data_IF_085437616299
#
_entry.id   IF_085437616299
#
_cell.length_a   1.000
_cell.length_b   1.000
_cell.length_c   1.000
_cell.angle_alpha   90.00
_cell.angle_beta   90.00
_cell.angle_gamma   90.00
#
_symmetry.space_group_name_H-M   'P 1'
#
loop_
_entity.id
_entity.type
_entity.pdbx_description
1 polymer ?
#
# COMPACT_ATOMS: atom_id res chain seq x y z
N UNK A 1 15.85 -8.31 -1.07
CA UNK A 1 14.49 -7.65 -0.22
C UNK A 1 13.07 -8.13 -0.66
N UNK A 2 12.75 -8.32 -2.04
CA UNK A 2 11.93 -8.78 -2.23
C UNK A 2 11.47 -10.53 -1.51
N UNK A 3 12.31 -11.07 -1.32
CA UNK A 3 12.48 -12.18 -0.56
C UNK A 3 11.60 -12.08 0.67
N UNK A 4 12.04 -11.28 1.67
CA UNK A 4 11.87 -10.68 2.95
C UNK A 4 10.13 -10.04 2.85
N UNK A 5 10.05 -9.08 1.67
CA UNK A 5 8.69 -8.96 1.54
C UNK A 5 7.60 -9.80 1.41
N UNK A 6 8.17 -10.86 0.39
CA UNK A 6 7.00 -12.08 -0.33
C UNK A 6 6.79 -13.27 1.51
N UNK A 7 8.13 -13.20 2.24
CA UNK A 7 7.81 -13.85 3.84
C UNK A 7 6.87 -13.28 4.71
N UNK A 8 7.16 -11.80 4.42
CA UNK A 8 6.10 -10.60 5.44
C UNK A 8 4.34 -11.08 5.55
N UNK A 9 4.16 -11.19 3.96
CA UNK A 9 3.04 -10.91 3.94
C UNK A 9 2.46 -12.48 3.69
N UNK A 10 3.62 -13.43 3.74
CA UNK A 10 3.16 -14.77 3.71
C UNK A 10 2.90 -15.48 5.49
N UNK A 11 3.87 -14.59 5.92
CA UNK A 11 3.63 -14.72 7.28
C UNK A 11 2.01 -13.87 7.72
N UNK A 12 2.11 -13.19 7.68
CA UNK A 12 0.23 -12.17 7.89
C UNK A 12 -1.04 -13.06 7.25
N UNK A 13 -0.34 -13.93 6.15
CA UNK A 13 -1.78 -14.50 5.75
C UNK A 13 -2.00 -16.10 6.57
N UNK A 14 -0.58 -16.47 7.05
CA UNK A 14 -0.89 -17.92 7.65
C UNK A 14 -1.64 -17.43 9.28
N UNK A 15 -1.38 -16.09 9.65
CA UNK A 15 -1.81 -15.93 11.11
C UNK A 15 -3.18 -15.46 10.62
N UNK A 16 -3.71 -14.80 9.66
CA UNK A 16 -4.92 -14.35 9.49
C UNK A 16 -6.02 -14.73 9.09
N UNK A 17 -5.69 -15.65 8.05
CA UNK A 17 -6.51 -16.10 6.83
C UNK A 17 -7.03 -17.23 7.48
N UNK A 18 -6.12 -18.66 8.63
CA UNK A 18 -6.65 -19.89 9.09
C UNK A 18 -8.22 -19.59 10.16
N UNK A 19 -7.69 -18.26 10.55
CA UNK A 19 -8.83 -17.80 11.58
C UNK A 19 -10.19 -17.43 11.22
N UNK A 20 -9.94 -16.47 9.93
CA UNK A 20 -11.36 -15.93 9.53
C UNK A 20 -11.56 -17.30 8.31
N UNK A 21 -11.07 -18.36 8.09
CA UNK A 21 -11.48 -19.11 7.21
C UNK A 21 -12.90 -20.32 8.15
N UNK A 22 -11.98 -20.73 9.57
CA UNK A 22 -12.70 -20.90 10.57
C UNK A 22 -13.75 -20.60 10.98
N UNK A 23 -13.78 -19.41 11.21
CA UNK A 23 -15.33 -18.79 11.61
C UNK A 23 -16.40 -18.14 10.56
N UNK A 24 -15.81 -18.89 9.45
CA UNK A 24 -17.10 -18.32 7.70
C UNK A 24 -16.69 -16.96 7.76
N UNK A 25 -15.54 -16.05 8.14
CA UNK A 25 -15.51 -14.45 7.96
C UNK A 25 -15.42 -14.59 6.50
N UNK A 26 -16.51 -14.75 5.85
CA UNK A 26 -16.03 -14.72 4.18
C UNK A 26 -16.01 -13.13 3.85
N UNK A 27 -16.40 -12.39 4.47
CA UNK A 27 -16.59 -10.79 3.83
C UNK A 27 -15.79 -9.89 4.54
N UNK A 28 -15.08 -10.88 5.82
CA UNK A 28 -13.84 -9.59 6.53
C UNK A 28 -12.62 -10.39 5.93
N UNK A 29 -12.65 -11.55 5.23
CA UNK A 29 -11.55 -12.40 4.37
C UNK A 29 -11.32 -11.44 2.86
N UNK A 30 -12.62 -11.06 2.52
CA UNK A 30 -12.29 -10.63 1.38
C UNK A 30 -11.91 -9.09 1.29
N UNK A 31 -12.30 -8.45 2.47
CA UNK A 31 -11.52 -6.76 2.64
C UNK A 31 -10.24 -7.13 3.04
N UNK A 32 -9.56 -8.35 3.93
CA UNK A 32 -8.61 -8.34 3.71
C UNK A 32 -7.52 -8.82 2.61
N UNK A 33 -7.97 -9.21 1.60
CA UNK A 33 -7.61 -9.91 0.31
C UNK A 33 -7.32 -8.58 -0.48
N UNK A 34 -8.41 -7.21 -0.19
CA UNK A 34 -8.18 -6.03 -1.18
C UNK A 34 -7.10 -5.78 -0.74
N UNK A 35 -7.36 -5.83 1.02
CA UNK A 35 -6.22 -4.33 1.18
C UNK A 35 -4.67 -5.40 1.13
N UNK A 36 -4.45 -6.26 1.04
CA UNK A 36 -3.28 -7.19 0.85
C UNK A 36 -2.58 -7.08 -0.67
N UNK A 37 -3.62 -7.23 -1.82
CA UNK A 37 -3.62 -6.70 -2.95
C UNK A 37 -3.02 -5.74 -2.84
N UNK A 38 -3.58 -4.57 -2.60
CA UNK A 38 -3.01 -3.15 -2.31
C UNK A 38 -1.43 -2.90 -1.97
N UNK A 39 -1.54 -3.76 -0.88
CA UNK A 39 -0.37 -3.25 0.09
C UNK A 39 1.03 -4.22 -0.73
N UNK A 40 0.44 -5.50 -1.64
CA UNK A 40 1.50 -6.16 -2.39
C UNK A 40 1.84 -4.91 -3.72
N UNK A 41 0.47 -4.44 -4.04
CA UNK A 41 0.51 -3.84 -5.36
C UNK A 41 1.57 -2.52 -5.43
N UNK A 42 1.58 -2.04 -4.22
CA UNK A 42 2.42 -0.75 -4.02
C UNK A 42 3.85 -1.31 -3.66
N UNK A 43 3.72 -2.26 -2.55
CA UNK A 43 5.28 -2.22 -2.15
C UNK A 43 6.28 -3.40 -3.36
N UNK A 44 5.74 -4.23 -4.31
CA UNK A 44 6.61 -4.80 -5.10
C UNK A 44 7.12 -3.98 -5.62
N UNK A 45 6.33 -3.16 -6.62
CA UNK A 45 6.73 -2.14 -7.60
C UNK A 45 8.06 -0.75 -6.97
N UNK A 46 7.61 -0.90 -5.80
CA UNK A 46 8.98 0.02 -4.70
C UNK A 46 10.13 -0.87 -4.77
N UNK A 47 9.72 -1.93 -3.71
CA UNK A 47 11.18 -2.42 -4.17
C UNK A 47 11.77 -3.22 -5.61
N UNK A 48 11.45 -2.68 -6.58
CA UNK A 48 11.77 -3.32 -7.95
C UNK A 48 12.03 -1.83 -8.39
N UNK A 49 12.39 -0.84 -8.02
CA UNK A 49 12.77 0.51 -8.24
C UNK A 49 11.69 1.14 -9.23
N UNK A 50 10.78 0.69 -9.65
CA UNK A 50 10.19 1.09 -10.37
C UNK A 50 9.80 2.07 -9.94
N UNK A 51 9.05 3.39 -10.70
CA UNK A 51 8.77 4.89 -10.31
C UNK A 51 7.29 4.80 -10.45
N UNK A 52 6.65 4.37 -9.00
CA UNK A 52 5.45 4.64 -8.86
C UNK A 52 4.88 6.25 -8.77
N UNK A 53 4.04 6.76 -9.30
CA UNK A 53 3.79 8.53 -9.27
C UNK A 53 3.19 8.36 -7.49
N UNK A 54 4.03 9.32 -7.45
CA UNK A 54 4.88 9.87 -6.04
C UNK A 54 3.08 10.60 -5.51
N UNK A 55 2.28 10.10 -5.02
CA UNK A 55 0.76 11.11 -4.39
C UNK A 55 1.61 12.37 -3.67
N UNK A 56 2.77 12.83 -3.28
CA UNK A 56 3.37 13.67 -2.88
C UNK A 56 3.64 15.19 -3.80
N UNK A 57 3.78 14.68 -5.03
CA UNK A 57 3.99 15.38 -6.32
C UNK A 57 2.60 15.73 -6.67
N UNK A 58 1.72 15.30 -5.99
CA UNK A 58 -0.13 15.68 -6.76
C UNK A 58 0.15 16.71 -5.82
N UNK A 59 -0.07 16.71 -5.26
CA UNK A 59 -0.05 17.20 -3.23
C UNK A 59 0.73 18.66 -3.85
N UNK A 60 1.96 18.66 -3.87
CA UNK A 60 2.95 19.69 -4.65
C UNK A 60 2.16 20.34 -5.76
N UNK A 61 1.76 19.85 -6.68
CA UNK A 61 1.12 20.40 -7.71
C UNK A 61 0.48 21.58 -7.21
N UNK A 62 -1.00 21.19 -6.32
CA UNK A 62 -1.90 21.43 -5.97
C UNK A 62 -1.47 22.96 -5.17
N UNK A 63 -0.53 22.73 -3.96
CA UNK A 63 0.12 23.51 -3.16
C UNK A 63 1.14 24.80 -3.88
N UNK A 64 1.64 24.24 -4.58
CA UNK A 64 2.59 25.22 -5.63
C UNK A 64 2.46 26.63 -5.99
N UNK A 65 1.13 26.68 -6.35
CA UNK A 65 0.96 28.36 -6.75
C UNK A 65 0.52 28.93 -5.75
N UNK A 66 0.02 28.15 -4.40
CA UNK A 66 -0.20 28.95 -3.07
C UNK A 66 1.57 29.39 -2.73
N UNK A 67 2.22 28.14 -2.68
CA UNK A 67 3.41 28.58 -1.99
C UNK A 67 4.52 29.33 -2.87
N UNK A 68 4.08 29.43 -3.45
CA UNK A 68 4.90 30.83 -4.77
C UNK A 68 4.24 32.03 -4.93
N UNK A 69 3.06 32.36 -4.65
CA UNK A 69 2.19 33.38 -4.31
C UNK A 69 2.72 33.69 -2.66
N UNK A 70 2.99 32.87 -1.66
CA UNK A 70 3.23 33.14 -0.04
C UNK A 70 4.55 33.64 -0.63
N UNK A 71 5.94 33.15 -1.41
CA UNK A 71 6.81 33.66 -1.56
C UNK A 71 7.58 34.56 -1.81
N UNK A 72 6.76 35.28 -2.62
CA UNK A 72 6.23 36.70 -3.32
C UNK A 72 6.75 37.66 -2.42
N UNK A 73 5.81 37.86 -0.88
CA UNK A 73 5.66 38.83 -0.21
C UNK A 73 6.86 38.98 0.53
#
# INVERSE_FOLDING_TARGET
MILLLLLLFAGVVLMEVPGMVKNKMWRELAVFFIFLVVGMGLSIPQVLGLKIPNPTKAIEAIFKPLSDLLKLK
#
